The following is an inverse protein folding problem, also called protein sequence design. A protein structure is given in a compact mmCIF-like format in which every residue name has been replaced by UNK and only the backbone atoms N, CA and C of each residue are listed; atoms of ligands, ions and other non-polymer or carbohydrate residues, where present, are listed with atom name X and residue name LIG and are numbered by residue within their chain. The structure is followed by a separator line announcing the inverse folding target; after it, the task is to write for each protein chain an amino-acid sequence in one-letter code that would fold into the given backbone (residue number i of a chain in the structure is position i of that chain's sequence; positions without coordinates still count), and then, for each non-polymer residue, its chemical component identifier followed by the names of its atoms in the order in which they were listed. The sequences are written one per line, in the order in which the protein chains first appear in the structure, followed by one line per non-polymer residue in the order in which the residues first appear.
data_IF_451671618464
#
_entry.id   IF_451671618464
#
_cell.length_a   1.000
_cell.length_b   1.000
_cell.length_c   1.000
_cell.angle_alpha   90.00
_cell.angle_beta   90.00
_cell.angle_gamma   90.00
#
_symmetry.space_group_name_H-M   'P 1'
#
loop_
_entity.id
_entity.type
_entity.pdbx_description
1 polymer ?
#
# COMPACT_ATOMS: atom_id res chain seq x y z
N UNK A 1 4.82 -17.07 5.05
CA UNK A 1 3.61 -16.68 4.86
C UNK A 1 3.04 -17.42 3.45
N UNK A 2 2.06 -17.22 3.02
CA UNK A 2 1.66 -18.23 2.05
C UNK A 2 0.86 -17.07 1.24
N UNK A 3 0.07 -17.82 0.23
CA UNK A 3 -0.40 -16.80 -1.02
C UNK A 3 -1.60 -16.35 -0.58
N UNK A 4 -2.22 -17.75 0.09
CA UNK A 4 -3.84 -17.13 0.72
C UNK A 4 -3.67 -16.32 2.11
N UNK A 5 -2.84 -16.06 2.84
CA UNK A 5 -2.31 -15.49 4.08
C UNK A 5 -2.03 -13.67 3.41
N UNK A 6 -1.65 -13.61 2.25
CA UNK A 6 -1.22 -12.30 1.67
C UNK A 6 -3.07 -11.93 1.15
N UNK A 7 -3.72 -12.49 0.05
CA UNK A 7 -5.14 -11.94 -0.01
C UNK A 7 -6.18 -12.12 1.13
N UNK A 8 -5.64 -12.65 2.32
CA UNK A 8 -6.81 -12.09 3.42
C UNK A 8 -6.30 -10.87 4.33
N UNK A 9 -4.59 -10.45 4.21
CA UNK A 9 -4.24 -9.43 4.65
C UNK A 9 -4.68 -7.78 3.69
N UNK A 10 -4.82 -8.26 1.93
CA UNK A 10 -4.86 -7.65 1.08
C UNK A 10 -6.55 -7.72 0.98
N UNK A 11 -7.55 -8.54 1.43
CA UNK A 11 -8.96 -8.26 1.45
C UNK A 11 -9.34 -7.14 1.38
N UNK A 12 -9.03 -5.63 1.81
CA UNK A 12 -9.58 -4.67 1.74
C UNK A 12 -9.17 -4.27 0.46
N UNK A 13 -8.06 -3.65 -0.20
CA UNK A 13 -7.80 -3.61 -1.34
C UNK A 13 -8.22 -4.48 -2.34
N UNK A 14 -8.61 -5.46 -2.60
CA UNK A 14 -9.40 -6.35 -3.53
C UNK A 14 -10.62 -5.56 -3.63
N UNK A 15 -11.15 -5.75 -2.06
CA UNK A 15 -12.22 -4.78 -2.07
C UNK A 15 -12.91 -3.48 -2.98
N UNK A 16 -11.43 -2.56 -2.43
CA UNK A 16 -10.97 -1.44 -2.97
C UNK A 16 -11.31 -1.71 -4.77
N UNK A 17 -10.92 -2.72 -5.11
CA UNK A 17 -10.36 -2.47 -6.35
C UNK A 17 -11.93 -3.22 -7.01
N UNK A 18 -12.35 -3.43 -6.92
CA UNK A 18 -13.79 -3.84 -7.33
C UNK A 18 -14.34 -2.83 -7.51
N UNK A 19 -14.44 -1.97 -6.47
CA UNK A 19 -15.30 -1.09 -6.31
C UNK A 19 -14.66 0.17 -7.58
N UNK A 20 -13.32 0.56 -7.73
CA UNK A 20 -13.35 1.11 -8.55
C UNK A 20 -13.05 0.67 -9.83
N UNK A 21 -13.25 -0.36 -10.47
CA UNK A 21 -13.53 -1.40 -11.54
C UNK A 21 -14.53 -1.43 -11.93
N UNK A 22 -15.78 -1.15 -11.05
CA UNK A 22 -16.93 -1.34 -11.59
C UNK A 22 -17.37 0.52 -11.85
N UNK A 23 -16.53 1.27 -11.10
CA UNK A 23 -16.68 3.01 -11.70
C UNK A 23 -15.97 3.21 -12.80
N UNK A 24 -14.51 2.99 -12.88
CA UNK A 24 -13.60 3.27 -13.86
C UNK A 24 -13.81 2.94 -15.29
N UNK A 25 -13.98 1.82 -15.25
CA UNK A 25 -14.26 0.58 -16.21
C UNK A 25 -12.97 0.19 -16.80
N UNK A 26 -11.68 0.42 -16.40
CA UNK A 26 -10.48 0.14 -16.67
C UNK A 26 -9.46 0.12 -15.24
N UNK A 27 -8.64 -1.29 -15.77
CA UNK A 27 -7.76 -1.96 -14.75
C UNK A 27 -6.92 -1.66 -14.56
N UNK A 28 -6.30 -0.46 -15.51
CA UNK A 28 -5.34 0.25 -14.90
C UNK A 28 -5.55 1.41 -14.23
N UNK A 29 -6.56 2.03 -14.21
CA UNK A 29 -7.01 2.51 -13.85
C UNK A 29 -7.52 2.55 -12.00
N UNK A 30 -7.94 1.59 -11.90
CA UNK A 30 -8.32 0.55 -10.29
C UNK A 30 -7.14 0.43 -10.41
N UNK A 31 -6.03 0.04 -10.54
CA UNK A 31 -5.12 -0.62 -9.73
C UNK A 31 -4.06 0.36 -9.30
N UNK A 32 -4.10 1.98 -10.28
CA UNK A 32 -3.46 2.99 -10.17
C UNK A 32 -3.73 3.46 -9.09
N UNK A 33 -5.27 3.63 -8.72
CA UNK A 33 -5.97 4.68 -7.34
C UNK A 33 -5.67 3.65 -6.20
N UNK A 34 -5.99 2.21 -6.18
CA UNK A 34 -5.78 1.24 -5.21
C UNK A 34 -4.27 1.32 -4.60
N UNK A 35 -3.18 1.15 -5.75
CA UNK A 35 -2.18 1.14 -5.29
C UNK A 35 -1.45 2.64 -4.65
N UNK A 36 -2.17 3.52 -5.31
CA UNK A 36 -1.43 5.26 -4.50
C UNK A 36 -2.41 4.98 -3.15
N UNK A 37 -3.68 4.43 -3.05
CA UNK A 37 -4.18 4.20 -1.04
C UNK A 37 -3.74 3.49 -0.79
N UNK A 38 -3.20 2.13 -0.96
CA UNK A 38 -2.18 1.38 -0.29
C UNK A 38 -1.12 2.38 0.16
N UNK A 39 -0.16 2.89 -0.90
CA UNK A 39 0.64 3.47 -0.28
C UNK A 39 0.64 4.61 0.69
N UNK A 40 -0.81 5.11 0.92
CA UNK A 40 -0.85 6.05 1.93
C UNK A 40 -1.31 5.60 2.85
N UNK A 41 -1.74 4.43 2.73
CA UNK A 41 -2.37 3.48 4.23
C UNK A 41 -1.20 3.07 5.73
N UNK A 42 -0.88 3.97 5.84
CA UNK A 42 0.87 3.83 6.87
C UNK A 42 0.12 4.36 7.74
N UNK A 43 0.21 3.97 9.10
CA UNK A 43 0.20 4.42 10.52
C UNK A 43 -0.80 4.61 10.67
N UNK A 44 -1.63 5.85 10.92
CA UNK A 44 -3.13 6.33 11.45
C UNK A 44 -3.87 6.63 10.24
N UNK A 45 -3.59 6.36 8.98
CA UNK A 45 -4.58 6.59 7.52
C UNK A 45 -4.31 5.36 6.86
N UNK A 46 -5.95 5.60 6.95
CA UNK A 46 -6.72 4.53 6.73
C UNK A 46 -7.14 4.49 5.63
N UNK A 47 -7.07 5.40 4.59
CA UNK A 47 -8.01 5.73 3.19
C UNK A 47 -8.62 4.60 2.34
N UNK A 48 -7.46 3.77 2.26
CA UNK A 48 -8.53 2.84 1.55
C UNK A 48 -9.36 1.85 2.36
N UNK A 49 -9.27 1.64 3.15
CA UNK A 49 -10.47 1.11 4.18
C UNK A 49 -11.90 2.12 4.10
N UNK A 50 -11.95 2.91 3.79
CA UNK A 50 -13.27 3.55 3.57
C UNK A 50 -13.92 3.30 2.54
N UNK A 51 -13.34 3.26 1.04
CA UNK A 51 -13.79 3.05 -0.26
C UNK A 51 -14.80 1.85 -0.65
N UNK A 52 -14.96 0.58 0.31
CA UNK A 52 -15.76 -0.04 0.36
C UNK A 52 -17.17 0.63 0.71
N UNK A 53 -16.78 1.02 1.57
CA UNK A 53 -18.55 1.92 2.22
C UNK A 53 -18.72 3.38 0.75
N UNK A 54 -18.14 3.50 0.08
CA UNK A 54 -18.33 5.40 -0.46
C UNK A 54 -19.22 4.62 -1.47
N UNK A 55 -19.75 5.80 -1.61
CA UNK A 55 -21.06 6.20 -2.39
C UNK A 55 -20.30 6.22 -4.17
N UNK A 56 -21.07 5.13 -5.19
CA UNK A 56 -19.81 5.41 -6.29
C UNK A 56 -19.37 6.29 -7.29
N UNK A 57 -20.21 7.71 -6.81
CA UNK A 57 -19.85 8.78 -7.60
C UNK A 57 -18.68 9.45 -6.79
N UNK A 58 -18.59 9.12 -5.23
CA UNK A 58 -17.52 9.45 -4.82
C UNK A 58 -16.24 8.23 -4.86
N UNK A 59 -16.48 7.60 -5.02
CA UNK A 59 -15.10 6.42 -5.26
C UNK A 59 -15.03 7.07 -6.90
N UNK A 60 -15.12 7.38 -7.69
CA UNK A 60 -14.82 7.97 -9.12
C UNK A 60 -14.23 8.84 -9.17
N UNK A 61 -14.56 10.13 -7.98
CA UNK A 61 -14.04 11.26 -7.94
C UNK A 61 -12.06 10.87 -7.42
N UNK A 62 -12.25 9.85 -6.35
CA UNK A 62 -11.14 9.26 -5.47
C UNK A 62 -10.52 8.81 -6.62
N UNK A 63 -10.82 7.97 -7.39
CA UNK A 63 -9.73 7.52 -8.66
C UNK A 63 -9.48 8.47 -9.96
N UNK A 64 -10.02 9.50 -10.23
CA UNK A 64 -9.94 10.75 -10.88
C UNK A 64 -8.60 11.32 -10.34
N UNK A 65 -8.60 11.55 -8.94
CA UNK A 65 -7.64 12.10 -8.17
C UNK A 65 -6.39 11.60 -8.23
N UNK A 66 -6.84 10.24 -7.46
CA UNK A 66 -5.68 9.14 -7.91
C UNK A 66 -4.30 9.13 -9.00
N UNK A 67 -5.37 9.15 -10.33
CA UNK A 67 -4.81 9.30 -11.25
C UNK A 67 -4.15 10.26 -11.84
N UNK A 68 -5.07 11.30 -11.69
CA UNK A 68 -4.34 12.68 -11.98
C UNK A 68 -3.18 12.84 -11.34
N UNK A 69 -3.06 12.30 -9.82
CA UNK A 69 -1.76 12.44 -8.44
C UNK A 69 -0.58 11.92 -10.03
N UNK A 70 -1.03 10.50 -9.70
CA UNK A 70 0.31 9.58 -10.64
C UNK A 70 0.72 10.06 -11.99
N UNK A 71 -0.40 10.37 -13.05
CA UNK A 71 0.07 11.16 -14.29
C UNK A 71 0.74 12.50 -13.92
N UNK A 72 0.85 13.29 -13.53
CA UNK A 72 1.55 14.34 -12.81
C UNK A 72 3.26 13.92 -12.15
N UNK A 73 2.60 12.94 -11.63
CA UNK A 73 4.36 12.88 -10.99
C UNK A 73 5.29 11.85 -12.03
N UNK A 74 4.85 11.55 -13.24
CA UNK A 74 5.59 11.34 -14.14
C UNK A 74 6.46 12.47 -15.23
N UNK A 75 5.80 13.77 -14.83
CA UNK A 75 6.45 14.69 -15.36
C UNK A 75 7.99 15.41 -14.60
N UNK A 76 8.46 16.13 -15.25
CA UNK A 76 9.79 16.37 -15.21
C UNK A 76 9.43 17.60 -13.52
N UNK A 77 8.66 18.37 -14.08
CA UNK A 77 8.37 19.50 -12.95
C UNK A 77 6.95 19.44 -12.56
N UNK A 78 6.38 18.20 -11.66
CA UNK A 78 4.73 18.04 -11.60
C UNK A 78 4.21 19.43 -10.64
N UNK A 79 2.80 19.52 -12.04
CA UNK A 79 2.43 20.52 -10.87
C UNK A 79 0.50 19.53 -10.59
N UNK A 80 0.69 19.87 -9.91
CA UNK A 80 -0.25 18.37 -9.03
C UNK A 80 -1.62 19.21 -8.69
N UNK A 81 -2.61 17.99 -8.79
CA UNK A 81 -3.95 18.61 -9.19
C UNK A 81 -4.49 18.86 -7.69
N UNK A 82 -5.86 19.55 -7.42
CA UNK A 82 -6.42 19.25 -5.98
C UNK A 82 -6.80 17.69 -5.87
N UNK A 83 -6.69 17.37 -4.43
CA UNK A 83 -6.92 16.18 -3.87
C UNK A 83 -7.98 16.15 -2.92
N UNK A 84 -9.01 16.96 -2.89
CA UNK A 84 -10.10 16.99 -2.06
C UNK A 84 -10.67 16.01 -1.25
N UNK A 85 -10.94 14.66 -2.15
CA UNK A 85 -11.12 13.57 -1.75
C UNK A 85 -10.40 12.37 -0.79
N UNK A 86 -9.29 12.60 -1.75
CA UNK A 86 -8.01 11.97 -0.66
C UNK A 86 -7.33 12.52 0.59
N UNK A 87 -7.72 14.19 0.32
CA UNK A 87 -7.31 14.27 1.81
C UNK A 87 -8.33 14.50 2.66
N UNK A 88 -9.23 14.41 2.63
CA UNK A 88 -10.64 14.27 3.37
C UNK A 88 -10.10 12.81 4.17
N UNK A 89 -10.25 11.83 2.90
CA UNK A 89 -9.92 10.33 3.32
C UNK A 89 -8.61 10.18 4.24
N UNK A 90 -7.64 11.24 4.29
CA UNK A 90 -6.59 11.09 5.08
C UNK A 90 -6.62 11.75 6.42
N UNK A 91 -7.54 13.10 6.22
CA UNK A 91 -7.87 13.75 7.34
C UNK A 91 -9.00 12.61 8.50
N UNK A 92 -9.53 12.15 8.31
CA UNK A 92 -10.01 10.66 8.99
C UNK A 92 -9.06 10.08 9.83
N UNK A 93 -7.86 9.88 9.31
CA UNK A 93 -6.97 9.07 10.06
C UNK A 93 -5.92 10.76 10.91
N UNK A 94 -6.69 12.05 10.89
CA UNK A 94 -5.82 12.78 11.78
C UNK A 94 -4.62 13.49 11.00
N UNK A 95 -4.65 12.88 9.43
CA UNK A 95 -3.43 13.61 8.73
C UNK A 95 -3.97 14.48 7.55
N UNK A 96 -3.59 15.72 7.02
CA UNK A 96 -3.57 16.59 6.04
C UNK A 96 -2.67 16.25 5.28
N UNK A 97 -3.21 15.73 3.84
CA UNK A 97 -2.35 15.95 2.44
C UNK A 97 -2.58 16.73 1.37
N UNK A 98 -1.72 17.41 1.27
CA UNK A 98 -1.75 18.61 0.60
C UNK A 98 -1.24 17.97 -1.06
N UNK A 99 -1.82 18.64 -2.50
CA UNK A 99 -1.15 18.15 -2.97
C UNK A 99 0.55 18.61 -3.31
N UNK A 100 0.96 19.31 -2.45
CA UNK A 100 2.67 19.37 -2.57
C UNK A 100 3.19 18.62 -1.98
N UNK A 101 2.62 17.58 -0.77
CA UNK A 101 2.87 16.37 -0.35
C UNK A 101 3.65 15.33 -1.41
N UNK A 102 3.22 15.08 -2.20
CA UNK A 102 3.12 14.37 -3.51
C UNK A 102 4.21 14.92 -4.38
N UNK A 103 4.34 16.33 -4.53
CA UNK A 103 5.39 17.02 -5.37
C UNK A 103 6.64 16.82 -4.73
N UNK A 104 6.58 17.10 -3.13
CA UNK A 104 8.01 16.77 -2.37
C UNK A 104 8.25 15.27 -2.72
N UNK A 105 7.99 14.48 -2.31
CA UNK A 105 7.67 13.11 -2.00
C UNK A 105 7.96 11.89 -3.31
N UNK A 106 8.14 13.00 -4.80
CA UNK A 106 7.36 12.19 -5.64
C UNK A 106 8.35 10.44 -5.96
N UNK A 107 9.67 10.79 -5.73
CA UNK A 107 10.57 9.44 -5.79
C UNK A 107 9.97 8.59 -5.48
N UNK A 108 9.80 8.90 -3.81
CA UNK A 108 9.19 8.06 -2.47
C UNK A 108 7.52 7.10 -3.15
N UNK A 109 6.78 8.15 -3.07
CA UNK A 109 5.58 7.95 -4.52
C UNK A 109 5.58 6.92 -5.21
N UNK A 110 6.40 7.29 -6.15
CA UNK A 110 6.62 6.55 -7.54
C UNK A 110 7.11 4.96 -7.51
N UNK A 111 8.23 5.32 -6.52
CA UNK A 111 9.02 3.95 -6.32
C UNK A 111 7.88 3.14 -5.25
N UNK A 112 7.10 3.48 -4.47
CA UNK A 112 6.35 2.82 -3.22
C UNK A 112 4.94 2.11 -4.66
N UNK A 113 4.29 2.79 -5.17
CA UNK A 113 3.08 2.47 -6.03
C UNK A 113 3.77 1.51 -6.69
N UNK A 114 4.80 1.53 -7.91
CA UNK A 114 5.24 0.86 -8.57
C UNK A 114 5.86 -0.50 -7.60
N UNK A 115 6.47 -0.28 -6.40
CA UNK A 115 6.99 -1.89 -5.51
C UNK A 115 5.50 -2.34 -5.11
N UNK A 116 4.68 -1.74 -5.02
CA UNK A 116 2.97 -2.83 -5.12
C UNK A 116 3.16 -3.21 -6.01
N UNK A 117 2.37 -2.24 -6.86
CA UNK A 117 1.90 -3.38 -8.50
C UNK A 117 2.86 -4.61 -8.82
N UNK A 118 4.14 -4.48 -8.90
CA UNK A 118 5.26 -5.22 -9.24
C UNK A 118 5.30 -6.51 -8.23
N UNK A 119 4.44 -6.27 -6.91
CA UNK A 119 4.74 -7.27 -6.17
C UNK A 119 3.41 -7.35 -5.26
N UNK A 120 3.16 -6.74 -4.69
CA UNK A 120 1.69 -7.73 -3.84
C UNK A 120 0.22 -7.38 -4.41
N UNK A 121 0.67 -6.10 -5.64
CA UNK A 121 -0.93 -6.07 -6.42
C UNK A 121 -0.87 -6.88 -7.21
N UNK A 122 -0.02 -8.10 -7.51
CA UNK A 122 0.16 -8.96 -8.60
C UNK A 122 -1.04 -9.97 -8.06
N UNK A 123 -1.04 -10.28 -7.27
CA UNK A 123 -1.87 -11.43 -6.37
C UNK A 123 -3.40 -10.55 -5.94
N UNK A 124 -3.39 -9.59 -5.59
CA UNK A 124 -4.70 -8.52 -5.10
C UNK A 124 -5.16 -8.57 -6.36
N UNK A 125 -4.89 -7.87 -7.66
CA UNK A 125 -5.67 -8.22 -8.79
C UNK A 125 -5.69 -9.33 -9.87
N UNK A 126 -5.23 -10.31 -9.01
CA UNK A 126 -5.69 -11.75 -9.79
C UNK A 126 -6.82 -12.37 -9.78
N UNK A 127 -7.98 -11.63 -10.74
CA UNK A 127 -9.26 -12.50 -10.49
C UNK A 127 -9.06 -14.23 -10.48
N UNK A 128 -8.50 -14.47 -11.14
CA UNK A 128 -8.08 -16.09 -10.83
C UNK A 128 -8.13 -16.70 -9.41
N UNK A 129 -6.94 -15.76 -9.57
CA UNK A 129 -6.54 -16.20 -7.59
C UNK A 129 -7.98 -16.00 -6.92
N UNK A 130 -8.56 -14.91 -6.57
CA UNK A 130 -9.70 -14.78 -6.03
C UNK A 130 -10.76 -15.82 -5.93
N UNK A 131 -11.08 -16.07 -7.56
CA UNK A 131 -11.49 -16.91 -7.67
C UNK A 131 -11.70 -18.37 -7.00
N UNK A 132 -10.46 -18.97 -6.62
CA UNK A 132 -9.96 -19.70 -6.14
C UNK A 132 -10.08 -19.80 -4.95
N UNK A 133 -9.94 -18.75 -4.11
CA UNK A 133 -10.13 -18.15 -2.57
C UNK A 133 -11.52 -18.78 -2.34
N UNK A 134 -12.22 -18.02 -3.05
CA UNK A 134 -13.70 -18.19 -3.05
C UNK A 134 -14.35 -20.06 -3.19
N UNK A 135 -13.73 -20.42 -3.93
CA UNK A 135 -13.56 -21.87 -3.88
C UNK A 135 -13.38 -22.74 -3.20
N UNK A 136 -12.46 -22.35 -2.27
CA UNK A 136 -11.75 -22.84 -1.00
C UNK A 136 -12.79 -22.94 -0.09
N UNK A 137 -13.01 -21.49 0.36
CA UNK A 137 -13.51 -20.76 1.29
C UNK A 137 -15.13 -21.62 1.48
N UNK A 138 -15.41 -21.69 0.39
CA UNK A 138 -16.73 -22.93 0.23
C UNK A 138 -16.57 -24.16 0.15
N UNK A 139 -15.92 -24.60 0.66
CA UNK A 139 -15.08 -25.90 0.44
C UNK A 139 -15.41 -26.95 -0.87
N UNK A 140 -16.00 -26.01 -1.56
CA UNK A 140 -15.76 -27.03 -3.22
C UNK A 140 -14.26 -27.05 -3.77
N UNK A 141 -13.04 -26.31 -3.05
CA UNK A 141 -11.83 -26.91 -3.69
C UNK A 141 -10.85 -27.29 -2.07
N UNK A 142 -10.70 -27.88 -2.09
CA UNK A 142 -9.69 -28.39 -0.36
C UNK A 142 -8.00 -28.22 -1.07
N UNK A 143 -7.42 -27.24 -0.04
CA UNK A 143 -6.13 -26.60 -0.35
C UNK A 143 -5.92 -26.12 -1.35
N UNK A 144 -6.10 -25.79 -2.81
CA UNK A 144 -5.51 -25.43 -3.58
C UNK A 144 -3.86 -25.29 -3.89
N UNK A 145 -3.10 -25.80 -5.03
CA UNK A 145 -1.43 -25.72 -4.64
C UNK A 145 -1.26 -24.18 -4.63
N UNK A 146 -1.99 -23.38 -5.68
CA UNK A 146 -1.73 -21.89 -5.42
C UNK A 146 -1.79 -21.25 -4.32
N UNK A 147 -2.85 -21.19 -3.96
CA UNK A 147 -2.88 -20.34 -2.35
C UNK A 147 -1.87 -21.01 -1.35
N UNK A 148 -1.56 -22.31 -1.93
CA UNK A 148 -0.50 -22.81 -0.67
C UNK A 148 0.86 -22.63 -1.03
N UNK A 149 0.73 -22.18 -1.68
CA UNK A 149 2.53 -21.82 -2.32
C UNK A 149 3.02 -20.73 -1.41
N UNK A 150 4.75 -20.84 -1.25
CA UNK A 150 5.33 -19.71 -0.50
C UNK A 150 5.30 -18.63 -1.15
N UNK A 151 4.82 -17.51 -0.22
CA UNK A 151 4.91 -15.90 -0.79
C UNK A 151 6.67 -15.74 -0.56
N UNK A 152 6.88 -15.44 -2.30
CA UNK A 152 8.38 -14.62 -2.18
C UNK A 152 8.43 -13.29 -2.31
N UNK A 153 8.79 -12.46 -1.40
CA UNK A 153 8.43 -10.74 -1.63
C UNK A 153 9.49 -10.58 -2.42
N UNK A 154 9.63 -9.80 -3.25
CA UNK A 154 10.32 -9.55 -4.03
C UNK A 154 11.16 -8.28 -3.02
N UNK A 155 12.61 -8.81 -3.05
CA UNK A 155 13.64 -7.67 -2.40
C UNK A 155 13.10 -6.50 -2.39
N UNK A 156 12.60 -5.61 -1.60
CA UNK A 156 13.00 -4.36 -1.47
C UNK A 156 14.19 -3.35 -1.43
N UNK A 157 15.10 -3.41 -2.99
CA UNK A 157 16.33 -2.48 -3.10
C UNK A 157 16.02 -1.46 -2.38
N UNK A 158 16.18 -1.33 -1.14
CA UNK A 158 15.96 -0.15 -0.06
C UNK A 158 16.89 0.81 -0.26
N UNK A 159 16.87 2.12 -0.81
CA UNK A 159 17.79 3.09 -1.12
C UNK A 159 18.56 3.10 0.14
N UNK A 160 19.93 3.48 -0.17
CA UNK A 160 20.53 3.68 1.10
C UNK A 160 20.36 4.99 1.53
N UNK A 161 19.65 5.74 1.43
CA UNK A 161 19.27 7.18 2.11
C UNK A 161 17.98 6.61 2.97
N UNK A 162 17.14 5.73 3.24
CA UNK A 162 16.44 4.88 3.88
C UNK A 162 16.50 3.70 4.62
N UNK A 163 18.11 3.77 4.46
CA UNK A 163 18.47 2.54 5.72
C UNK A 163 19.03 3.53 7.02
N UNK A 164 18.95 4.46 7.62
CA UNK A 164 19.74 5.35 8.13
C UNK A 164 17.91 5.77 8.97
N UNK A 165 18.18 5.45 10.56
CA UNK A 165 17.37 5.90 11.69
C UNK A 165 18.52 7.14 12.16
N UNK A 166 18.06 8.13 12.61
CA UNK A 166 18.50 8.94 13.63
C UNK A 166 17.53 8.77 15.15
N UNK A 167 18.19 8.36 16.02
CA UNK A 167 17.99 7.85 16.94
C UNK A 167 18.56 8.43 18.16
N UNK A 168 17.92 9.55 19.15
CA UNK A 168 18.18 10.44 20.34
C UNK A 168 18.18 9.42 21.69
N UNK A 169 19.64 9.28 22.74
CA UNK A 169 19.14 8.80 23.70
C UNK A 169 19.21 9.54 25.25
N UNK A 170 18.54 9.21 25.90
CA UNK A 170 18.19 10.26 27.38
C UNK A 170 20.01 10.04 27.95
N UNK A 171 20.14 11.74 28.49
CA UNK A 171 21.19 11.38 29.02
C UNK A 171 21.60 11.12 30.67
N UNK A 172 22.32 9.60 30.93
CA UNK A 172 22.40 8.92 31.76
C UNK A 172 23.66 7.95 32.06
N UNK A 173 23.34 6.73 31.06
CA UNK A 173 24.80 5.98 30.68
C UNK A 173 24.97 6.05 29.51
N UNK A 174 26.51 5.94 29.26
CA UNK A 174 27.04 5.47 28.10
C UNK A 174 27.32 4.33 27.08
N UNK A 175 26.22 4.76 26.33
CA UNK A 175 26.09 3.54 26.02
C UNK A 175 26.91 3.44 24.30
N UNK A 176 27.66 2.19 24.35
CA UNK A 176 28.07 1.14 23.63
C UNK A 176 27.76 0.84 22.53
N UNK A 177 28.76 0.79 21.04
CA UNK A 177 28.33 0.47 19.37
C UNK A 177 27.66 -0.83 19.70
N UNK A 178 28.36 -2.12 20.65
CA UNK A 178 27.56 -3.06 20.87
C UNK A 178 26.65 -3.21 21.60
N UNK A 179 26.20 -2.23 22.43
CA UNK A 179 24.76 -2.08 22.91
C UNK A 179 23.75 -1.87 22.30
N UNK A 180 23.95 -1.21 21.56
CA UNK A 180 23.22 -0.35 20.21
C UNK A 180 22.75 -1.74 19.24
N UNK A 181 23.79 -2.12 18.97
CA UNK A 181 24.44 -3.17 17.64
C UNK A 181 23.11 -4.63 18.34
N UNK A 182 23.02 -5.30 19.27
CA UNK A 182 22.77 -6.12 20.14
C UNK A 182 21.13 -5.43 20.29
N UNK A 183 20.80 -4.69 20.65
CA UNK A 183 19.69 -4.47 20.90
C UNK A 183 18.78 -4.33 19.72
N UNK A 184 18.56 -3.91 18.39
CA UNK A 184 18.64 -3.77 17.37
C UNK A 184 18.47 -5.33 17.00
N UNK A 185 19.24 -5.90 17.08
CA UNK A 185 19.38 -7.73 16.15
C UNK A 185 18.71 -8.37 17.27
N UNK A 186 18.15 -7.96 18.29
CA UNK A 186 16.97 -8.88 19.70
C UNK A 186 15.96 -8.46 19.06
N UNK A 187 15.58 -7.24 18.75
CA UNK A 187 14.17 -6.80 18.02
C UNK A 187 14.11 -7.25 17.17
N UNK A 188 14.77 -7.42 15.94
CA UNK A 188 14.62 -7.71 14.28
C UNK A 188 14.51 -9.29 14.27
N UNK A 189 15.01 -10.02 15.41
CA UNK A 189 15.03 -11.38 15.69
C UNK A 189 13.66 -12.32 15.90
N UNK A 190 12.59 -11.31 16.60
CA UNK A 190 11.35 -11.65 17.52
C UNK A 190 9.98 -10.98 16.69
N UNK A 191 10.41 -10.70 15.52
CA UNK A 191 8.88 -10.13 14.75
C UNK A 191 8.34 -11.59 13.66
N UNK A 192 7.66 -12.64 13.97
CA UNK A 192 6.72 -12.91 13.35
C UNK A 192 6.40 -13.24 12.20
#
# INVERSE_FOLDING_TARGET
MTVREVLYMYSVARQAYDRFLSVCGSPEKAQNAVALLVWLDQGTISAIHHVPAMAPDAVAIVAEEANAVLECLRQQEPVLPPIPLISALCMQGGVRIEPGFFAFHKDLVVRGVAHFLDGTGKFVFDDRLHALLRRSETGLIVNPPELMAPYTSQPVAVPEDCRSMFITFSKGNALHREEIFEYFREICMHDP
#
